data_IF_800921203730
#
_entry.id   IF_800921203730
#
_cell.length_a   1.000
_cell.length_b   1.000
_cell.length_c   1.000
_cell.angle_alpha   90.00
_cell.angle_beta   90.00
_cell.angle_gamma   90.00
#
_symmetry.space_group_name_H-M   'P 1'
#
loop_
_entity.id
_entity.type
_entity.pdbx_description
1 polymer ?
#
# COMPACT_ATOMS: atom_id res chain seq x y z
N UNK A 1 -57.56 -26.21 -5.99
CA UNK A 1 -56.52 -24.73 -6.47
C UNK A 1 -56.25 -24.68 -7.68
N UNK A 2 -56.24 -23.20 -7.91
CA UNK A 2 -56.03 -22.99 -9.28
C UNK A 2 -54.86 -22.89 -9.57
N UNK A 3 -54.40 -23.52 -11.10
CA UNK A 3 -52.94 -23.36 -11.36
C UNK A 3 -52.21 -22.19 -11.95
N UNK A 4 -52.78 -21.12 -11.46
CA UNK A 4 -52.52 -19.63 -11.39
C UNK A 4 -51.57 -19.36 -9.73
N UNK A 5 -52.36 -20.31 -8.86
CA UNK A 5 -51.63 -20.08 -7.33
C UNK A 5 -50.09 -20.83 -7.34
N UNK A 6 -50.43 -21.68 -7.79
CA UNK A 6 -49.45 -22.80 -7.87
C UNK A 6 -47.76 -22.13 -8.40
N UNK A 7 -48.69 -21.57 -10.01
CA UNK A 7 -47.46 -20.92 -10.32
C UNK A 7 -46.62 -19.33 -9.54
N UNK A 8 -47.65 -18.55 -8.93
CA UNK A 8 -47.34 -17.58 -8.34
C UNK A 8 -45.78 -17.69 -6.67
N UNK A 9 -46.45 -19.29 -6.29
CA UNK A 9 -45.83 -19.98 -5.52
C UNK A 9 -44.58 -20.71 -5.43
N UNK A 10 -44.49 -20.93 -7.16
CA UNK A 10 -42.94 -21.14 -7.03
C UNK A 10 -42.50 -20.33 -7.71
N UNK A 11 -42.92 -19.22 -8.46
CA UNK A 11 -41.84 -18.20 -8.77
C UNK A 11 -41.57 -17.07 -7.67
N UNK A 12 -42.17 -17.32 -6.04
CA UNK A 12 -41.99 -16.73 -4.76
C UNK A 12 -40.48 -17.11 -4.35
N UNK A 13 -40.68 -18.55 -4.22
CA UNK A 13 -39.86 -19.74 -3.78
C UNK A 13 -38.13 -19.50 -4.69
N UNK A 14 -38.48 -19.54 -5.82
CA UNK A 14 -36.84 -19.49 -6.51
C UNK A 14 -36.55 -18.30 -6.67
N UNK A 15 -37.21 -16.83 -6.23
CA UNK A 15 -36.81 -15.63 -6.29
C UNK A 15 -36.07 -15.39 -4.67
N UNK A 16 -36.76 -16.01 -3.52
CA UNK A 16 -36.29 -16.12 -2.22
C UNK A 16 -34.91 -16.88 -2.52
N UNK A 17 -34.64 -18.20 -2.89
CA UNK A 17 -33.78 -18.27 -2.97
C UNK A 17 -32.28 -18.03 -3.98
N UNK A 18 -32.84 -17.47 -5.16
CA UNK A 18 -31.70 -16.58 -5.86
C UNK A 18 -31.37 -14.99 -4.49
N UNK A 19 -32.28 -14.90 -4.04
CA UNK A 19 -32.06 -13.78 -3.21
C UNK A 19 -31.78 -14.36 -1.95
N UNK A 20 -31.13 -15.47 -1.31
CA UNK A 20 -30.15 -15.95 -0.46
C UNK A 20 -28.51 -16.01 -0.70
N UNK A 21 -28.60 -17.00 -2.02
CA UNK A 21 -27.34 -16.54 -2.72
C UNK A 21 -26.87 -15.20 -2.72
N UNK A 22 -27.20 -14.36 -3.21
CA UNK A 22 -27.19 -12.73 -3.60
C UNK A 22 -26.86 -12.56 -2.00
N UNK A 23 -27.10 -12.35 -1.07
CA UNK A 23 -26.82 -12.05 0.32
C UNK A 23 -25.91 -11.90 0.79
N UNK A 24 -25.61 -13.75 1.18
CA UNK A 24 -24.61 -14.48 1.38
C UNK A 24 -23.86 -13.89 0.31
N UNK A 25 -23.19 -14.30 -0.71
CA UNK A 25 -22.59 -13.61 -1.77
C UNK A 25 -21.93 -11.58 -1.30
N UNK A 26 -22.98 -10.92 -1.25
CA UNK A 26 -22.94 -9.57 -1.11
C UNK A 26 -21.93 -9.15 0.89
N UNK A 27 -22.68 -10.03 1.53
CA UNK A 27 -21.87 -10.27 3.09
C UNK A 27 -20.52 -10.49 2.83
N UNK A 28 -20.28 -11.67 2.19
CA UNK A 28 -18.75 -12.21 2.58
C UNK A 28 -18.22 -10.98 1.61
N UNK A 29 -18.71 -10.71 0.65
CA UNK A 29 -17.79 -9.60 -0.59
C UNK A 29 -17.61 -8.32 0.22
N UNK A 30 -18.65 -7.70 0.92
CA UNK A 30 -18.39 -6.58 1.65
C UNK A 30 -16.97 -6.95 2.52
N UNK A 31 -17.28 -8.05 3.73
CA UNK A 31 -16.06 -8.85 4.53
C UNK A 31 -14.51 -8.31 4.16
N UNK A 32 -14.36 -8.71 2.84
CA UNK A 32 -13.23 -9.12 2.11
C UNK A 32 -13.03 -7.66 2.02
N UNK A 33 -13.68 -6.62 1.15
CA UNK A 33 -13.16 -5.22 1.34
C UNK A 33 -13.34 -4.61 2.31
N UNK A 34 -13.68 -5.04 3.40
CA UNK A 34 -13.76 -4.55 4.68
C UNK A 34 -12.06 -4.72 5.17
N UNK A 35 -11.48 -5.89 5.11
CA UNK A 35 -10.56 -6.42 5.69
C UNK A 35 -9.40 -5.97 4.88
N UNK A 36 -9.37 -6.08 3.18
CA UNK A 36 -8.18 -5.55 2.42
C UNK A 36 -8.63 -3.78 2.77
N UNK A 37 -9.15 -3.05 2.88
CA UNK A 37 -9.21 -1.91 3.18
C UNK A 37 -8.59 -1.67 4.61
N UNK A 38 -8.81 -2.44 5.18
CA UNK A 38 -8.14 -2.11 7.01
C UNK A 38 -7.08 -2.61 6.63
N UNK A 39 -6.18 -3.66 5.83
CA UNK A 39 -4.90 -3.78 5.78
C UNK A 39 -4.10 -2.67 5.18
N UNK A 40 -4.88 -1.95 4.36
CA UNK A 40 -4.12 -1.27 3.42
C UNK A 40 -3.64 0.22 4.24
N UNK A 41 -5.09 0.37 5.27
CA UNK A 41 -5.11 1.66 6.27
C UNK A 41 -3.67 1.47 7.08
N UNK A 42 -3.75 0.48 7.33
CA UNK A 42 -2.38 0.49 8.45
C UNK A 42 -1.26 0.38 7.93
N UNK A 43 -0.47 -0.78 6.96
CA UNK A 43 -0.07 -1.22 6.31
C UNK A 43 0.73 0.17 5.65
N UNK A 44 -0.11 1.26 4.27
CA UNK A 44 0.38 2.24 4.21
C UNK A 44 1.10 2.91 4.69
N UNK A 45 -0.03 3.72 5.94
CA UNK A 45 0.83 4.74 6.30
C UNK A 45 2.33 4.33 7.09
N UNK A 46 2.57 3.34 7.82
CA UNK A 46 3.60 2.59 8.25
C UNK A 46 4.40 2.17 7.06
N UNK A 47 4.27 1.87 6.16
CA UNK A 47 5.25 1.83 5.44
C UNK A 47 5.97 3.26 4.58
N UNK A 48 4.86 3.95 4.53
CA UNK A 48 5.53 5.20 4.02
C UNK A 48 6.45 5.69 4.98
N UNK A 49 5.99 5.90 6.58
CA UNK A 49 7.03 6.37 7.56
C UNK A 49 8.44 5.61 7.60
N UNK A 50 8.19 4.35 7.30
CA UNK A 50 9.55 3.49 7.58
C UNK A 50 10.58 3.99 6.26
N UNK A 51 10.18 4.03 5.24
CA UNK A 51 10.24 4.64 4.30
C UNK A 51 11.45 6.26 4.23
N UNK A 52 10.55 7.39 4.57
CA UNK A 52 10.82 8.28 5.28
C UNK A 52 12.07 8.05 6.19
N UNK A 53 12.11 7.82 7.07
CA UNK A 53 13.18 7.31 7.95
C UNK A 53 14.56 6.86 7.47
N UNK A 54 14.13 5.83 6.43
CA UNK A 54 15.32 5.27 5.58
C UNK A 54 16.16 6.53 4.94
N UNK A 55 15.28 7.26 4.08
CA UNK A 55 15.65 8.50 3.03
C UNK A 55 16.25 9.05 3.87
N UNK A 56 15.81 9.73 5.18
CA UNK A 56 16.70 10.85 5.66
C UNK A 56 17.41 10.30 6.46
N UNK A 57 18.18 9.08 6.79
CA UNK A 57 18.90 8.73 7.22
C UNK A 57 19.90 8.19 6.46
N UNK A 58 19.54 7.71 5.41
CA UNK A 58 20.62 8.01 4.01
C UNK A 58 21.42 8.92 3.59
N UNK A 59 20.25 10.26 3.10
CA UNK A 59 20.51 11.71 3.25
C UNK A 59 21.56 11.88 4.43
N UNK A 60 21.72 11.72 5.78
CA UNK A 60 22.42 11.75 6.52
C UNK A 60 23.68 11.41 6.55
N UNK A 61 23.76 10.29 6.70
CA UNK A 61 24.75 9.62 6.30
C UNK A 61 25.69 10.02 5.47
N UNK A 62 24.95 10.33 4.12
CA UNK A 62 26.32 10.58 3.10
C UNK A 62 27.02 12.14 3.43
N UNK A 63 25.57 12.82 3.86
CA UNK A 63 26.40 14.49 4.97
C UNK A 63 27.43 14.14 5.29
N UNK A 64 26.82 13.45 6.41
CA UNK A 64 28.19 13.13 7.73
C UNK A 64 29.25 12.26 7.19
N UNK A 65 29.60 11.49 6.16
CA UNK A 65 30.73 10.98 5.72
C UNK A 65 31.41 12.08 4.97
N UNK A 66 30.48 12.62 4.02
CA UNK A 66 31.39 14.15 3.62
C UNK A 66 31.79 15.13 4.47
N UNK A 67 30.55 15.35 5.55
CA UNK A 67 31.11 16.34 6.31
C UNK A 67 32.68 16.14 7.04
N UNK A 68 32.57 15.05 7.68
CA UNK A 68 34.34 14.37 7.93
C UNK A 68 35.19 14.13 7.12
N UNK A 69 35.05 13.79 6.22
CA UNK A 69 36.04 13.89 5.00
C UNK A 69 36.40 15.66 4.96
N UNK A 70 35.91 16.58 4.49
CA UNK A 70 36.46 18.21 4.73
C UNK A 70 36.77 18.49 5.78
N UNK A 71 35.99 18.02 7.15
CA UNK A 71 36.71 18.09 8.52
C UNK A 71 38.42 17.68 8.48
N UNK A 72 38.65 16.44 7.57
CA UNK A 72 40.15 15.86 7.78
C UNK A 72 40.72 16.54 6.78
N UNK A 73 40.45 17.13 5.41
CA UNK A 73 41.29 17.90 4.65
C UNK A 73 41.37 19.21 5.30
N UNK A 74 40.67 19.83 6.08
CA UNK A 74 40.83 21.20 6.63
C UNK A 74 41.93 20.93 7.50
N UNK A 75 42.37 19.56 8.84
CA UNK A 75 43.07 19.66 9.61
C UNK A 75 44.71 19.79 8.69
N UNK A 76 44.33 18.90 7.91
CA UNK A 76 45.71 18.49 7.01
C UNK A 76 46.55 19.94 5.82
N UNK A 77 45.58 20.40 5.21
CA UNK A 77 45.66 21.60 4.42
C UNK A 77 45.89 23.10 4.44
N UNK A 78 44.87 23.12 5.31
CA UNK A 78 43.94 23.88 6.10
C UNK A 78 42.95 25.10 5.53
N UNK A 79 41.78 26.00 6.27
CA UNK A 79 40.98 26.21 5.60
C UNK A 79 40.92 27.03 4.65
N UNK A 80 41.74 27.83 4.24
CA UNK A 80 42.16 28.71 2.85
C UNK A 80 42.32 28.05 1.74
N UNK A 81 42.77 26.56 1.59
CA UNK A 81 43.19 25.96 0.26
C UNK A 81 41.80 24.68 0.33
N UNK A 82 41.04 24.49 1.19
CA UNK A 82 40.10 23.45 0.97
C UNK A 82 38.35 23.72 1.18
N UNK A 83 38.42 25.46 1.82
CA UNK A 83 37.12 26.29 1.61
C UNK A 83 37.12 27.17 0.49
N UNK A 84 38.13 26.81 -0.53
CA UNK A 84 38.35 27.74 -1.54
C UNK A 84 37.52 27.35 -2.64
N UNK A 85 36.70 28.41 -2.94
CA UNK A 85 35.44 27.91 -4.40
C UNK A 85 36.03 27.13 -5.00
N UNK A 86 37.33 26.58 -5.72
CA UNK A 86 38.05 25.92 -6.98
C UNK A 86 37.96 24.82 -6.26
N UNK A 87 38.54 24.24 -4.66
CA UNK A 87 38.79 23.25 -4.37
C UNK A 87 37.10 22.44 -4.01
N UNK A 88 35.94 23.30 -3.05
CA UNK A 88 34.68 22.64 -3.48
C UNK A 88 33.95 22.63 -4.30
N UNK A 89 34.57 23.10 -5.71
CA UNK A 89 33.69 23.03 -6.67
C UNK A 89 34.28 21.16 -7.18
N UNK A 90 35.47 21.16 -6.68
CA UNK A 90 35.95 19.75 -7.88
C UNK A 90 35.40 19.19 -6.84
N UNK A 91 35.41 19.01 -5.17
CA UNK A 91 35.07 17.86 -4.16
C UNK A 91 33.65 17.53 -4.39
N UNK A 92 32.67 19.06 -4.44
CA UNK A 92 31.46 18.44 -4.44
C UNK A 92 30.17 18.90 -5.79
N UNK A 93 30.88 18.71 -6.67
CA UNK A 93 30.02 19.09 -7.92
C UNK A 93 29.46 17.65 -8.59
N UNK A 94 30.09 16.76 -7.95
CA UNK A 94 29.09 15.23 -8.26
C UNK A 94 28.73 14.48 -7.22
N UNK A 95 28.40 15.49 -6.15
CA UNK A 95 27.21 15.26 -4.95
C UNK A 95 26.36 14.90 -5.44
N UNK A 96 24.99 14.01 -5.26
CA UNK A 96 24.15 13.93 -6.05
C UNK A 96 23.62 12.40 -5.11
N UNK A 97 22.59 12.19 -4.72
CA UNK A 97 21.49 11.30 -4.18
C UNK A 97 20.80 10.75 -5.24
N UNK A 98 21.24 9.48 -5.19
CA UNK A 98 21.12 8.71 -6.62
C UNK A 98 19.51 8.67 -6.43
N UNK A 99 18.63 8.50 -7.49
CA UNK A 99 17.58 8.41 -7.62
C UNK A 99 16.33 9.76 -7.03
N UNK A 100 17.69 10.87 -6.99
CA UNK A 100 16.83 12.09 -6.26
C UNK A 100 17.39 13.18 -7.54
N UNK A 101 17.61 13.54 -8.72
CA UNK A 101 18.05 13.93 -9.55
C UNK A 101 17.84 15.83 -9.38
N UNK A 102 17.29 16.15 -8.43
CA UNK A 102 17.40 17.12 -7.85
C UNK A 102 18.20 17.90 -6.60
N UNK A 103 18.53 16.70 -6.11
CA UNK A 103 19.77 16.82 -4.99
C UNK A 103 20.90 17.27 -5.10
N UNK A 104 21.71 18.24 -5.06
CA UNK A 104 22.66 18.90 -4.36
C UNK A 104 23.41 19.06 -3.33
N UNK A 105 24.86 19.13 -3.18
CA UNK A 105 25.50 19.75 -2.29
C UNK A 105 25.29 21.27 -2.20
N UNK A 106 25.22 22.20 -1.13
CA UNK A 106 26.00 23.36 -0.84
C UNK A 106 26.47 23.29 0.12
N UNK A 107 27.86 24.72 0.22
CA UNK A 107 28.41 24.94 1.82
C UNK A 107 28.40 26.27 1.98
N UNK A 108 28.11 27.07 3.71
CA UNK A 108 28.49 27.82 3.69
C UNK A 108 29.29 28.34 4.79
N UNK A 109 29.60 29.39 5.31
CA UNK A 109 30.36 29.35 6.58
C UNK A 109 29.04 29.69 7.88
N UNK A 110 29.90 28.70 8.80
CA UNK A 110 29.03 28.34 9.88
C UNK A 110 29.25 30.04 10.78
N UNK A 111 29.80 31.08 10.67
CA UNK A 111 30.25 32.07 11.22
C UNK A 111 28.92 33.15 10.78
N UNK A 112 28.99 33.30 9.63
CA UNK A 112 28.45 34.68 9.21
C UNK A 112 27.71 34.28 8.17
N UNK A 113 27.17 32.92 8.05
CA UNK A 113 26.17 32.39 6.59
C UNK A 113 26.34 33.16 5.31
N UNK A 114 27.75 33.13 5.04
CA UNK A 114 28.57 33.58 3.44
C UNK A 114 28.04 31.84 2.96
N UNK A 115 27.88 32.03 1.41
CA UNK A 115 27.52 30.70 0.61
C UNK A 115 29.20 30.83 0.15
N UNK A 116 29.55 29.27 0.65
CA UNK A 116 31.51 29.18 0.10
C UNK A 116 31.19 28.42 -0.77
N UNK A 117 29.83 27.51 -1.30
CA UNK A 117 29.77 26.73 -2.30
C UNK A 117 28.56 26.43 -2.69
N UNK A 118 28.34 26.99 -4.10
CA UNK A 118 26.65 26.18 -4.80
C UNK A 118 27.10 26.15 -5.82
N UNK A 119 25.98 24.91 -6.65
CA UNK A 119 26.36 24.83 -8.09
C UNK A 119 25.40 25.51 -9.02
N UNK A 120 25.05 26.75 -8.58
CA UNK A 120 24.70 28.00 -9.07
C UNK A 120 25.94 28.55 -8.32
N UNK A 121 26.66 29.25 -9.37
CA UNK A 121 27.62 30.13 -8.94
C UNK A 121 27.23 31.50 -8.84
N UNK A 122 26.10 32.33 -9.36
CA UNK A 122 25.87 32.93 -8.64
C UNK A 122 25.73 33.36 -7.05
N UNK A 123 25.37 32.56 -6.48
CA UNK A 123 24.95 32.25 -4.90
C UNK A 123 26.30 32.52 -4.56
N UNK A 124 27.22 32.06 -4.29
CA UNK A 124 28.47 31.84 -3.64
C UNK A 124 28.93 33.45 -3.91
N UNK A 125 29.66 33.62 -2.51
CA UNK A 125 29.56 34.92 -1.60
C UNK A 125 28.12 35.55 -1.03
N UNK A 126 27.32 35.02 -1.62
CA UNK A 126 26.15 35.96 -0.79
C UNK A 126 25.24 34.78 0.55
N UNK A 127 24.73 35.68 1.37
CA UNK A 127 23.98 35.00 2.45
C UNK A 127 23.28 34.38 1.99
N UNK A 128 22.67 33.33 3.40
CA UNK A 128 22.18 32.39 2.76
C UNK A 128 20.57 32.56 2.59
N UNK A 129 20.20 32.26 2.19
CA UNK A 129 18.60 32.52 1.68
C UNK A 129 17.76 31.77 2.48
N UNK A 130 17.76 30.21 2.21
CA UNK A 130 16.47 29.08 3.04
C UNK A 130 16.81 28.89 4.52
N UNK A 131 15.15 29.09 4.91
CA UNK A 131 15.16 29.10 5.87
C UNK A 131 15.88 27.69 6.83
N UNK A 132 16.17 26.49 6.06
CA UNK A 132 17.14 25.74 6.96
C UNK A 132 18.78 26.23 7.53
N UNK A 133 19.31 26.28 6.40
CA UNK A 133 20.56 27.44 6.50
C UNK A 133 20.11 28.18 7.80
N UNK A 134 19.55 29.40 7.29
CA UNK A 134 18.97 30.74 8.72
C UNK A 134 18.90 29.84 9.66
N UNK A 135 18.22 28.69 10.04
CA UNK A 135 17.98 28.27 11.41
C UNK A 135 19.44 27.91 12.06
N UNK A 136 20.02 26.55 11.31
CA UNK A 136 21.06 26.58 11.78
C UNK A 136 21.89 27.53 12.17
N UNK A 137 21.99 28.51 11.15
CA UNK A 137 23.18 29.85 11.35
C UNK A 137 23.04 30.49 12.61
N UNK A 138 21.46 30.81 13.45
CA UNK A 138 21.19 31.34 14.36
C UNK A 138 21.26 30.20 15.39
N UNK A 139 20.97 28.99 15.23
CA UNK A 139 21.47 27.79 16.65
C UNK A 139 23.29 27.79 16.73
N UNK A 140 23.86 28.08 15.49
CA UNK A 140 25.18 28.12 15.82
C UNK A 140 25.74 29.49 16.49
N UNK A 141 25.20 30.75 15.91
CA UNK A 141 25.20 32.06 17.10
C UNK A 141 24.94 31.95 18.12
N UNK A 142 23.88 31.15 18.82
CA UNK A 142 23.68 31.11 20.05
C UNK A 142 24.54 29.88 20.94
N UNK A 143 25.62 29.99 20.25
CA UNK A 143 26.67 28.55 21.09
C UNK A 143 26.03 26.85 20.64
N UNK A 144 25.02 26.92 20.17
CA UNK A 144 25.16 24.98 19.85
C UNK A 144 25.53 24.43 18.84
N UNK A 145 25.64 23.58 18.53
CA UNK A 145 26.29 22.43 17.55
C UNK A 145 25.00 21.31 17.75
N UNK A 146 24.04 21.47 17.09
CA UNK A 146 23.50 20.65 17.04
C UNK A 146 23.69 19.72 16.09
N UNK A 147 23.47 18.43 16.33
CA UNK A 147 23.65 16.93 15.73
C UNK A 147 23.43 16.67 14.68
N UNK A 148 24.16 15.78 13.15
CA UNK A 148 23.73 16.09 12.05
C UNK A 148 22.37 15.36 11.94
N UNK A 149 21.34 16.00 11.02
CA UNK A 149 20.08 15.50 11.17
C UNK A 149 19.54 15.80 9.70
N UNK A 150 18.20 15.85 9.37
CA UNK A 150 17.63 15.97 8.10
C UNK A 150 16.63 17.17 8.65
N UNK A 151 16.24 18.59 7.97
CA UNK A 151 15.18 19.49 8.14
C UNK A 151 14.86 19.75 7.12
N UNK A 152 13.32 19.76 7.31
CA UNK A 152 12.57 19.66 6.37
C UNK A 152 11.98 21.29 6.33
N UNK A 153 12.03 21.82 4.98
CA UNK A 153 11.59 23.06 4.94
C UNK A 153 10.61 23.54 3.10
N UNK A 154 10.28 24.68 3.31
CA UNK A 154 9.47 25.16 2.03
C UNK A 154 10.61 25.98 1.39
N UNK A 155 11.17 26.19 0.14
CA UNK A 155 11.56 27.03 -0.52
C UNK A 155 10.98 26.91 -2.22
N UNK A 156 10.43 28.81 -2.28
CA UNK A 156 9.95 28.90 -3.38
C UNK A 156 8.91 27.78 -3.87
N UNK A 157 7.79 27.83 -2.73
CA UNK A 157 6.65 26.74 -3.05
C UNK A 157 7.23 25.25 -3.33
N UNK A 158 8.11 25.10 -2.89
CA UNK A 158 8.60 23.40 -3.30
C UNK A 158 8.77 23.13 -1.36
N UNK A 159 8.49 21.61 -1.27
CA UNK A 159 8.93 21.25 -0.03
C UNK A 159 9.92 20.53 -0.38
N UNK A 160 11.07 20.61 0.35
CA UNK A 160 12.61 20.43 0.03
C UNK A 160 13.32 18.89 1.61
N UNK A 161 13.82 18.59 1.77
CA UNK A 161 14.57 18.02 2.68
C UNK A 161 16.07 18.38 2.89
N UNK A 162 16.54 18.81 3.93
CA UNK A 162 17.94 19.27 3.96
C UNK A 162 18.72 18.15 5.11
N UNK A 163 19.82 17.60 4.57
CA UNK A 163 20.74 16.82 5.46
C UNK A 163 21.37 17.83 5.86
N UNK A 164 22.17 18.09 6.89
CA UNK A 164 23.13 18.83 7.35
C UNK A 164 24.40 18.06 7.87
N UNK A 165 25.37 18.85 7.92
CA UNK A 165 26.54 18.74 9.10
C UNK A 165 27.07 19.55 9.06
N UNK A 166 27.96 20.46 10.56
CA UNK A 166 28.26 21.34 11.20
C UNK A 166 30.15 21.13 11.30
N UNK A 167 30.64 21.54 10.59
CA UNK A 167 32.45 21.12 10.95
C UNK A 167 32.80 21.57 12.04
N UNK A 168 34.33 21.53 11.93
CA UNK A 168 34.85 21.71 13.72
C UNK A 168 34.97 22.83 13.66
N UNK A 169 34.61 23.37 14.96
CA UNK A 169 34.28 25.01 15.59
C UNK A 169 33.56 26.09 14.59
N UNK A 170 32.58 25.30 13.95
CA UNK A 170 31.71 25.53 12.79
C UNK A 170 32.19 26.37 11.59
N UNK A 171 33.12 25.99 11.06
CA UNK A 171 34.11 26.50 10.21
C UNK A 171 33.17 26.45 8.59
N UNK A 172 32.47 25.72 8.47
CA UNK A 172 31.62 25.48 7.54
C UNK A 172 30.23 24.76 8.20
N UNK A 173 28.96 24.75 7.39
CA UNK A 173 28.15 23.98 7.12
C UNK A 173 28.02 23.38 6.51
N UNK A 174 27.42 22.31 5.88
CA UNK A 174 27.82 21.34 4.58
C UNK A 174 25.85 20.75 4.67
N UNK A 175 25.36 21.44 3.23
CA UNK A 175 24.09 20.87 3.41
C UNK A 175 23.68 20.06 1.86
N UNK A 176 23.64 19.02 2.33
CA UNK A 176 22.49 18.09 1.13
C UNK A 176 21.29 18.47 1.07
N UNK A 177 20.55 18.99 -0.13
CA UNK A 177 18.96 18.73 -0.31
C UNK A 177 18.86 18.51 -1.44
N UNK A 178 17.41 17.95 -1.87
CA UNK A 178 17.18 16.98 -2.45
C UNK A 178 15.55 17.94 -2.15
N UNK A 179 14.59 17.93 -3.35
CA UNK A 179 13.02 18.24 -3.98
C UNK A 179 12.12 17.25 -2.97
N UNK A 180 11.25 17.33 -1.83
CA UNK A 180 10.49 16.34 -1.80
C UNK A 180 9.76 15.63 -2.25
N UNK A 181 9.21 15.97 -3.59
CA UNK A 181 8.63 14.77 -4.71
C UNK A 181 9.11 14.17 -4.90
N UNK A 182 10.66 14.11 -5.12
CA UNK A 182 12.00 12.70 -5.40
C UNK A 182 11.90 12.18 -4.05
N UNK A 183 11.77 12.33 -3.02
CA UNK A 183 12.17 11.68 -2.19
C UNK A 183 10.77 10.85 -1.59
N UNK A 184 10.03 11.47 -1.88
CA UNK A 184 8.61 10.20 -1.77
C UNK A 184 8.18 9.37 -3.26
N UNK A 185 9.11 9.88 -4.58
CA UNK A 185 8.77 9.38 -5.61
C UNK A 185 8.52 7.79 -5.76
N UNK A 186 9.63 7.14 -4.57
CA UNK A 186 9.05 5.83 -4.69
C UNK A 186 8.66 5.39 -3.57
N UNK A 187 8.19 6.18 -2.36
CA UNK A 187 6.93 5.71 -2.21
C UNK A 187 5.46 5.86 -2.70
N UNK A 188 5.00 6.94 -3.51
CA UNK A 188 3.68 6.97 -4.24
C UNK A 188 3.86 5.93 -5.35
N UNK A 189 5.17 5.37 -5.71
CA UNK A 189 4.82 4.51 -6.75
C UNK A 189 4.58 3.32 -6.36
N UNK A 190 5.21 3.28 -4.81
CA UNK A 190 4.73 1.91 -4.33
C UNK A 190 3.51 1.60 -3.40
N UNK A 191 2.86 2.96 -3.29
CA UNK A 191 1.27 2.70 -3.01
C UNK A 191 0.66 2.77 -3.89
N UNK A 192 0.61 3.00 -5.32
CA UNK A 192 0.01 2.95 -6.21
C UNK A 192 -0.16 1.55 -6.96
N UNK A 193 1.06 0.75 -6.99
CA UNK A 193 1.13 -0.57 -6.91
C UNK A 193 0.33 -1.72 -6.13
N UNK A 194 0.60 -1.22 -4.67
CA UNK A 194 -0.44 -1.51 -3.70
C UNK A 194 -1.81 -1.52 -3.89
N UNK A 195 -2.11 -0.16 -4.37
CA UNK A 195 -3.73 -0.32 -4.74
C UNK A 195 -4.24 -1.24 -5.98
N UNK A 196 -3.29 -1.01 -6.96
CA UNK A 196 -3.52 -2.13 -8.39
C UNK A 196 -3.68 -3.08 -7.53
N UNK A 197 -2.76 -3.55 -6.68
CA UNK A 197 -2.74 -4.71 -6.34
C UNK A 197 -4.31 -5.67 -5.55
N UNK A 198 -3.93 -4.44 -4.60
CA UNK A 198 -5.37 -4.40 -3.99
C UNK A 198 -6.99 -5.19 -5.23
N UNK A 199 -6.91 -4.27 -5.80
CA UNK A 199 -7.81 -4.45 -6.95
C UNK A 199 -7.81 -5.23 -7.43
N UNK A 200 -6.74 -6.05 -7.82
CA UNK A 200 -6.70 -7.23 -8.89
C UNK A 200 -6.98 -8.85 -7.31
N UNK A 201 -6.41 -8.42 -6.46
CA UNK A 201 -7.07 -8.97 -4.96
C UNK A 201 -8.53 -9.20 -4.83
N UNK A 202 -9.29 -8.25 -4.86
CA UNK A 202 -10.45 -8.00 -4.40
C UNK A 202 -11.27 -8.42 -5.82
N UNK A 203 -10.79 -8.61 -6.98
CA UNK A 203 -11.58 -9.12 -8.05
C UNK A 203 -11.36 -10.54 -7.83
N UNK A 204 -10.33 -11.22 -8.13
CA UNK A 204 -10.22 -12.71 -7.70
C UNK A 204 -10.92 -13.38 -6.82
N UNK A 205 -10.42 -12.41 -5.65
CA UNK A 205 -11.36 -13.19 -4.16
C UNK A 205 -13.15 -13.13 -4.64
N UNK A 206 -13.29 -12.29 -5.47
CA UNK A 206 -15.12 -12.25 -5.77
C UNK A 206 -15.30 -12.98 -6.35
N UNK A 207 -14.77 -13.15 -8.18
CA UNK A 207 -15.01 -14.23 -8.52
C UNK A 207 -14.68 -15.59 -7.71
N UNK A 208 -14.12 -16.05 -7.20
CA UNK A 208 -13.89 -17.07 -6.23
C UNK A 208 -15.12 -17.90 -5.10
N UNK A 209 -15.49 -16.43 -4.54
CA UNK A 209 -16.47 -16.44 -4.04
C UNK A 209 -17.83 -16.54 -4.09
N UNK A 210 -18.06 -16.00 -5.52
CA UNK A 210 -19.08 -16.74 -6.31
C UNK A 210 -19.19 -18.05 -6.85
N UNK A 211 -18.25 -18.09 -6.79
CA UNK A 211 -17.59 -20.00 -7.67
C UNK A 211 -17.89 -20.85 -6.42
N UNK A 212 -17.63 -20.49 -5.53
CA UNK A 212 -17.39 -21.32 -4.29
C UNK A 212 -19.55 -21.30 -3.53
N UNK A 213 -19.49 -20.24 -3.81
CA UNK A 213 -21.23 -19.69 -3.31
C UNK A 213 -22.13 -20.81 -4.27
N UNK A 214 -21.88 -20.62 -5.25
CA UNK A 214 -23.05 -21.25 -6.44
C UNK A 214 -23.07 -22.85 -6.13
N UNK A 215 -21.78 -23.19 -5.77
CA UNK A 215 -21.31 -24.71 -5.79
C UNK A 215 -21.91 -25.14 -4.40
N UNK A 216 -21.69 -24.30 -3.49
CA UNK A 216 -22.59 -24.80 -1.79
C UNK A 216 -24.34 -24.23 -2.51
N UNK A 217 -24.50 -23.99 -3.14
CA UNK A 217 -26.30 -23.77 -3.28
C UNK A 217 -26.72 -24.90 -3.72
N UNK A 218 -25.36 -25.47 -4.85
CA UNK A 218 -26.43 -26.43 -5.87
C UNK A 218 -27.14 -27.22 -5.12
N UNK A 219 -27.02 -28.39 -3.80
CA UNK A 219 -27.61 -29.47 -3.20
C UNK A 219 -28.92 -28.86 -2.41
N UNK A 220 -28.71 -27.75 -1.89
CA UNK A 220 -29.52 -27.15 -1.06
C UNK A 220 -31.16 -26.83 -2.06
N UNK A 221 -30.61 -26.66 -3.41
CA UNK A 221 -31.99 -26.80 -4.27
C UNK A 221 -32.46 -27.84 -4.57
N UNK A 222 -31.95 -29.09 -4.85
CA UNK A 222 -32.43 -30.46 -5.14
C UNK A 222 -32.75 -31.06 -3.82
N UNK A 223 -32.80 -30.85 -2.36
CA UNK A 223 -33.37 -30.58 -1.07
C UNK A 223 -34.56 -30.27 -1.08
N UNK A 224 -34.62 -29.13 -1.34
CA UNK A 224 -35.62 -28.14 -1.77
C UNK A 224 -36.57 -28.69 -2.18
N UNK A 225 -36.36 -29.06 -3.38
CA UNK A 225 -37.32 -29.61 -5.06
C UNK A 225 -37.68 -30.92 -4.29
N UNK A 226 -36.76 -32.14 -3.80
CA UNK A 226 -37.15 -33.19 -3.00
C UNK A 226 -38.31 -33.05 -1.69
N UNK A 227 -38.11 -32.33 -0.77
CA UNK A 227 -38.76 -32.28 0.03
C UNK A 227 -40.50 -31.53 -0.14
N UNK A 228 -40.27 -30.56 -1.17
CA UNK A 228 -41.68 -30.52 -1.57
C UNK A 228 -42.36 -31.13 -2.51
N UNK A 229 -41.87 -31.59 -3.53
CA UNK A 229 -42.32 -33.33 -3.71
C UNK A 229 -43.46 -34.12 -2.84
N UNK A 230 -42.26 -34.45 -1.69
CA UNK A 230 -42.86 -35.38 -0.70
C UNK A 230 -44.03 -34.23 -0.12
N UNK A 231 -44.20 -33.12 0.09
CA UNK A 231 -45.38 -32.43 1.29
C UNK A 231 -46.59 -32.41 -0.14
N UNK A 232 -46.22 -32.62 -1.66
CA UNK A 232 -47.53 -32.49 -2.45
C UNK A 232 -47.94 -33.84 -2.22
N UNK A 233 -47.60 -35.03 -2.14
CA UNK A 233 -47.58 -36.27 -2.46
C UNK A 233 -47.72 -37.07 -3.67
N UNK A 234 -46.89 -36.55 -4.48
CA UNK A 234 -47.27 -36.75 -5.92
C UNK A 234 -46.00 -37.56 -6.12
N UNK A 235 -45.26 -39.08 -5.22
CA UNK A 235 -44.85 -39.79 -5.41
C UNK A 235 -44.58 -40.24 -6.92
N UNK A 236 -45.37 -40.06 -7.95
CA UNK A 236 -45.26 -40.72 -9.30
C UNK A 236 -43.96 -39.55 -9.76
N UNK A 237 -44.08 -38.29 -9.44
CA UNK A 237 -43.40 -37.40 -10.43
C UNK A 237 -41.98 -37.36 -9.37
N UNK A 238 -41.95 -38.01 -8.30
CA UNK A 238 -40.33 -37.84 -7.99
C UNK A 238 -39.63 -38.74 -8.66
N UNK A 239 -39.80 -39.72 -8.91
CA UNK A 239 -38.68 -40.69 -9.29
C UNK A 239 -38.07 -40.18 -10.90
N UNK A 240 -39.03 -39.39 -11.74
CA UNK A 240 -38.34 -38.79 -13.12
C UNK A 240 -37.99 -37.42 -13.08
N UNK A 241 -38.38 -36.79 -11.65
CA UNK A 241 -37.19 -35.87 -11.33
C UNK A 241 -35.65 -35.64 -10.61
N UNK A 242 -35.70 -37.10 -9.70
CA UNK A 242 -34.39 -37.70 -9.15
C UNK A 242 -33.55 -38.18 -10.74
N UNK A 243 -33.76 -39.07 -11.47
CA UNK A 243 -33.05 -39.16 -12.52
C UNK A 243 -32.73 -38.20 -13.27
N UNK A 244 -32.99 -36.91 -13.84
CA UNK A 244 -32.93 -36.02 -14.46
C UNK A 244 -31.84 -35.05 -14.16
N UNK A 245 -31.79 -35.25 -12.66
CA UNK A 245 -30.82 -34.23 -11.56
C UNK A 245 -29.82 -34.99 -11.15
N UNK A 246 -29.49 -36.54 -11.26
CA UNK A 246 -28.20 -36.85 -10.59
C UNK A 246 -27.55 -37.44 -11.26
N UNK A 247 -27.96 -37.71 -12.41
CA UNK A 247 -26.82 -38.33 -13.46
C UNK A 247 -25.14 -37.77 -13.23
N UNK A 248 -24.89 -36.92 -13.14
CA UNK A 248 -23.34 -36.10 -12.36
C UNK A 248 -23.16 -36.65 -11.56
N UNK A 249 -23.74 -37.25 -10.47
CA UNK A 249 -22.69 -36.91 -9.03
C UNK A 249 -22.70 -38.30 -8.25
N UNK A 250 -21.86 -38.62 -7.75
CA UNK A 250 -21.37 -40.00 -7.19
C UNK A 250 -22.33 -40.37 -5.58
N UNK A 251 -23.15 -39.02 -5.11
CA UNK A 251 -24.06 -39.28 -4.12
C UNK A 251 -25.43 -40.00 -4.59
N UNK A 252 -25.87 -40.32 -5.76
CA UNK A 252 -26.87 -40.99 -6.57
C UNK A 252 -27.06 -42.27 -5.45
N UNK A 253 -26.21 -43.17 -5.95
CA UNK A 253 -25.97 -44.47 -5.57
C UNK A 253 -26.71 -44.98 -3.79
N UNK A 254 -26.31 -43.96 -2.85
CA UNK A 254 -26.76 -44.04 -1.44
C UNK A 254 -28.23 -43.78 -1.80
N UNK A 255 -28.84 -43.15 -2.13
CA UNK A 255 -29.93 -42.12 -2.13
C UNK A 255 -30.85 -43.02 -3.30
N UNK A 256 -30.90 -43.48 -4.21
CA UNK A 256 -31.72 -44.58 -4.65
C UNK A 256 -32.12 -45.79 -3.78
N UNK A 257 -30.57 -46.38 -3.27
CA UNK A 257 -30.97 -47.68 -2.51
C UNK A 257 -31.93 -46.98 -1.34
N UNK A 258 -31.87 -46.11 -0.59
CA UNK A 258 -33.12 -45.30 0.03
C UNK A 258 -34.48 -44.88 -0.52
N UNK A 259 -34.27 -44.71 -1.72
CA UNK A 259 -35.90 -44.58 -2.38
C UNK A 259 -36.23 -45.78 -2.59
N UNK A 260 -35.76 -46.66 -2.96
CA UNK A 260 -35.84 -48.05 -3.52
C UNK A 260 -36.45 -49.37 -1.99
N UNK A 261 -36.09 -48.56 -0.53
CA UNK A 261 -36.30 -48.92 0.46
C UNK A 261 -37.88 -48.73 0.89
N UNK A 262 -37.94 -47.41 0.54
CA UNK A 262 -39.42 -47.14 1.01
C UNK A 262 -40.58 -47.20 -0.31
N UNK A 263 -40.24 -47.22 -1.81
CA UNK A 263 -41.13 -48.22 -2.59
C UNK A 263 -41.63 -49.44 -1.92
N UNK A 264 -40.66 -50.65 -1.42
CA UNK A 264 -40.92 -51.64 -1.14
C UNK A 264 -41.54 -51.32 0.51
N UNK A 265 -41.40 -50.48 1.11
CA UNK A 265 -42.48 -50.43 2.19
C UNK A 265 -43.89 -50.15 2.27
N UNK A 266 -43.78 -49.11 1.11
CA UNK A 266 -45.23 -48.40 0.48
C UNK A 266 -46.19 -49.33 0.29
N UNK A 267 -45.47 -50.80 -0.50
CA UNK A 267 -45.99 -51.44 -2.03
C UNK A 267 -46.60 -52.56 -0.49
N UNK A 268 -45.91 -52.77 0.65
CA UNK A 268 -46.38 -53.62 1.60
C UNK A 268 -47.47 -53.33 2.68
N UNK A 269 -47.84 -52.35 2.39
CA UNK A 269 -48.94 -51.69 2.75
C UNK A 269 -50.16 -51.71 2.86
N UNK A 270 -50.50 -52.32 1.33
CA UNK A 270 -51.38 -52.07 0.15
C UNK A 270 -51.98 -53.43 0.11
#
# INVERSE_FOLDING_TARGET
MNNQEINKTQGKKANTMHSLKMKIFLLVFIAIIFAIGLCLLMIVPKSKSNLETVIENYMKDITVVEGENLDRELASEGADTVLSAEALQDDLKGISISGMPSSYAYIFSGTDGTMLYHPTADKIGLPVENAAAKQLLTEIGEGKKPEPSVIEYEFKGKQKYAAYYIGNEAAFVLIITADGDEVFASLNETTNYSLIGALILILVCSVFTFFITSLMFRPIGVITRVINKISDMDFGSFENSIDKNIETDKASDKFDQQLQAYKDAGNSLT
#
